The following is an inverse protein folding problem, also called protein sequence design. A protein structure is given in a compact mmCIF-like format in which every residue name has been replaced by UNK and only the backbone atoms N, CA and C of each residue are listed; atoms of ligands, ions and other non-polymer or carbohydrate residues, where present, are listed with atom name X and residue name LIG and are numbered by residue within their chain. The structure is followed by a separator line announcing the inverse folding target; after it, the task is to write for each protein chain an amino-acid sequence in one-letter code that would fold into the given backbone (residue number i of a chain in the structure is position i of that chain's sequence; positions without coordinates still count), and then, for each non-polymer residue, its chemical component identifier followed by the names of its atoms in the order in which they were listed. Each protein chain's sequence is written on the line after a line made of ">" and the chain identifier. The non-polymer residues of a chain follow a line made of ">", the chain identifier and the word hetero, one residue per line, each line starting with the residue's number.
data_IF_020615324559
#
_entry.id   IF_020615324559
#
_cell.length_a   1.000
_cell.length_b   1.000
_cell.length_c   1.000
_cell.angle_alpha   90.00
_cell.angle_beta   90.00
_cell.angle_gamma   90.00
#
_symmetry.space_group_name_H-M   'P 1'
#
loop_
_entity.id
_entity.type
_entity.pdbx_description
1 polymer ?
#
# COMPACT_ATOMS: atom_id res chain seq x y z
N UNK A 1 -18.23 -48.01 10.57
CA UNK A 1 -18.85 -46.19 10.60
C UNK A 1 -17.17 -45.64 10.51
N UNK A 2 -16.80 -45.19 9.14
CA UNK A 2 -15.80 -44.42 9.07
C UNK A 2 -15.82 -42.75 9.39
N UNK A 3 -14.87 -42.49 10.32
CA UNK A 3 -14.89 -40.53 10.13
C UNK A 3 -14.73 -40.19 8.41
N UNK A 4 -15.15 -39.21 8.37
CA UNK A 4 -14.96 -38.43 7.20
C UNK A 4 -13.68 -37.88 7.17
N UNK A 5 -12.79 -38.21 5.85
CA UNK A 5 -11.24 -37.50 6.53
C UNK A 5 -11.61 -36.08 6.33
N UNK A 6 -10.83 -34.84 7.08
CA UNK A 6 -10.52 -33.91 6.52
C UNK A 6 -10.49 -33.42 5.47
N UNK A 7 -11.26 -32.60 4.69
CA UNK A 7 -11.27 -32.06 3.35
C UNK A 7 -9.90 -30.73 3.96
N UNK A 8 -9.06 -30.95 2.88
CA UNK A 8 -7.78 -30.22 2.97
C UNK A 8 -8.33 -29.07 3.36
N UNK A 9 -7.66 -27.90 4.36
CA UNK A 9 -8.22 -26.31 4.15
C UNK A 9 -8.13 -25.60 3.43
N UNK A 10 -9.00 -25.12 2.40
CA UNK A 10 -8.77 -23.70 1.58
C UNK A 10 -8.07 -22.80 2.06
N UNK A 11 -7.07 -22.44 1.87
CA UNK A 11 -6.71 -21.49 2.32
C UNK A 11 -7.54 -19.83 2.14
N UNK A 12 -7.53 -19.60 3.67
CA UNK A 12 -8.79 -18.31 3.80
C UNK A 12 -8.37 -17.19 3.01
N UNK A 13 -9.67 -17.29 2.27
CA UNK A 13 -9.91 -15.95 1.46
C UNK A 13 -9.41 -14.57 2.15
N UNK A 14 -9.00 -13.85 1.59
CA UNK A 14 -8.74 -12.00 2.33
C UNK A 14 -10.34 -11.41 1.98
N UNK A 15 -11.17 -11.63 2.92
CA UNK A 15 -13.20 -10.98 2.89
C UNK A 15 -12.87 -9.81 3.61
N UNK A 16 -14.08 -9.09 3.50
CA UNK A 16 -14.24 -7.76 3.94
C UNK A 16 -14.99 -7.82 5.34
N UNK A 17 -14.99 -8.76 5.73
CA UNK A 17 -15.44 -9.12 7.34
C UNK A 17 -13.84 -8.81 7.81
N UNK A 18 -13.00 -9.44 7.40
CA UNK A 18 -11.20 -9.49 8.01
C UNK A 18 -10.74 -7.79 7.88
N UNK A 19 -11.20 -7.23 7.01
CA UNK A 19 -10.84 -5.60 7.28
C UNK A 19 -11.51 -5.04 7.70
N UNK A 20 -13.05 -4.83 7.95
CA UNK A 20 -14.10 -4.63 8.85
C UNK A 20 -13.29 -4.76 10.24
N UNK A 21 -13.14 -5.38 10.42
CA UNK A 21 -12.34 -6.06 11.90
C UNK A 21 -11.14 -5.25 12.51
N UNK A 22 -10.20 -5.32 11.40
CA UNK A 22 -8.97 -4.78 10.90
C UNK A 22 -9.36 -3.08 11.45
N UNK A 23 -9.90 -2.84 10.18
CA UNK A 23 -10.09 -1.35 10.82
C UNK A 23 -10.82 -0.75 11.70
N UNK A 24 -11.59 -1.81 12.59
CA UNK A 24 -12.50 -1.32 13.91
C UNK A 24 -11.65 -1.53 15.38
N UNK A 25 -10.14 -2.17 14.79
CA UNK A 25 -9.23 -2.45 16.26
C UNK A 25 -8.53 -1.20 16.12
N UNK A 26 -7.99 -0.54 14.66
CA UNK A 26 -6.76 0.66 14.59
C UNK A 26 -7.77 2.00 14.38
N UNK A 27 -9.27 1.85 14.74
CA UNK A 27 -9.89 2.96 14.61
C UNK A 27 -9.59 3.51 16.46
N UNK A 28 -9.29 2.90 17.08
CA UNK A 28 -9.08 2.92 18.64
C UNK A 28 -7.46 3.85 18.86
N UNK A 29 -6.79 3.15 17.67
CA UNK A 29 -5.49 3.64 18.39
C UNK A 29 -4.52 4.01 16.42
N UNK A 30 -5.47 4.42 16.31
CA UNK A 30 -4.73 4.82 14.70
C UNK A 30 -3.06 5.74 14.84
N UNK A 31 -3.10 6.71 15.71
CA UNK A 31 -1.60 6.47 16.03
C UNK A 31 -0.65 5.55 16.10
N UNK A 32 -1.27 4.56 15.73
CA UNK A 32 -0.42 2.88 16.11
C UNK A 32 -0.38 2.12 15.05
N UNK A 33 -0.44 2.45 13.42
CA UNK A 33 -0.28 2.22 11.98
C UNK A 33 1.37 2.65 11.93
N UNK A 34 1.98 1.95 12.06
CA UNK A 34 3.97 2.56 11.28
C UNK A 34 3.59 2.35 9.68
N UNK A 35 4.26 4.11 9.36
CA UNK A 35 3.70 4.55 8.34
C UNK A 35 5.65 4.92 8.08
N UNK A 36 5.66 4.85 6.58
CA UNK A 36 6.99 5.24 6.00
C UNK A 36 6.12 6.51 5.16
N UNK A 37 6.19 7.68 5.78
CA UNK A 37 5.30 8.53 5.95
C UNK A 37 6.14 9.21 4.17
N UNK A 38 6.55 9.50 3.89
CA UNK A 38 7.04 9.72 2.36
C UNK A 38 7.59 8.99 1.30
N UNK A 39 6.52 7.57 1.52
CA UNK A 39 7.40 6.49 0.47
C UNK A 39 6.49 7.07 -0.57
N UNK A 40 5.07 6.72 -0.95
CA UNK A 40 4.48 6.99 -1.99
C UNK A 40 4.67 8.60 -2.59
N UNK A 41 4.35 9.92 -2.09
CA UNK A 41 5.19 10.83 -2.24
C UNK A 41 6.14 10.90 -3.02
N UNK A 42 7.77 10.29 -2.23
CA UNK A 42 8.29 10.18 -2.98
C UNK A 42 8.34 10.16 -4.20
N UNK A 43 7.78 8.73 -4.44
CA UNK A 43 7.75 8.54 -6.37
C UNK A 43 7.26 8.49 -6.60
N UNK A 44 5.58 9.58 -6.46
CA UNK A 44 5.44 10.16 -7.03
C UNK A 44 5.69 10.93 -7.50
N UNK A 45 6.41 12.39 -6.53
CA UNK A 45 7.55 13.52 -6.71
C UNK A 45 8.41 13.20 -8.33
N UNK A 46 9.29 11.68 -8.15
CA UNK A 46 10.03 11.26 -8.88
C UNK A 46 9.49 11.46 -10.70
N UNK A 47 8.23 11.03 -10.29
CA UNK A 47 7.59 10.84 -12.18
C UNK A 47 7.08 12.16 -12.52
N UNK A 48 5.99 13.10 -11.20
CA UNK A 48 5.09 14.45 -11.74
C UNK A 48 5.34 15.24 -10.87
N UNK A 49 4.75 16.39 -11.39
CA UNK A 49 4.19 17.28 -10.49
C UNK A 49 2.88 17.48 -10.17
N UNK A 50 2.55 17.46 -8.68
CA UNK A 50 1.35 16.93 -7.98
C UNK A 50 0.43 18.33 -7.64
N UNK A 51 0.93 19.43 -8.11
CA UNK A 51 0.05 20.73 -8.02
C UNK A 51 -0.71 20.70 -9.23
N UNK A 52 -2.61 20.76 -8.14
CA UNK A 52 -3.40 20.74 -9.46
C UNK A 52 -4.23 19.35 -9.98
N UNK A 53 -3.15 18.06 -9.67
CA UNK A 53 -3.51 16.77 -9.92
C UNK A 53 -4.39 16.35 -9.57
N UNK A 54 -5.63 15.67 -9.70
CA UNK A 54 -6.51 14.96 -9.17
C UNK A 54 -5.80 13.43 -9.66
N UNK A 55 -5.58 13.08 -7.83
CA UNK A 55 -4.84 11.89 -7.37
C UNK A 55 -6.39 10.84 -6.50
N UNK A 56 -6.05 9.31 -7.36
CA UNK A 56 -7.19 8.45 -6.27
C UNK A 56 -6.17 7.23 -5.58
N UNK A 57 -6.80 7.49 -4.37
CA UNK A 57 -5.83 6.33 -3.58
C UNK A 57 -7.29 5.16 -3.71
N UNK A 58 -7.38 4.20 -3.96
CA UNK A 58 -7.25 3.11 -3.83
C UNK A 58 -7.55 1.67 -3.00
N UNK A 59 -8.25 1.67 -1.94
CA UNK A 59 -8.32 0.77 -0.64
C UNK A 59 -7.24 1.92 0.00
N UNK A 60 -7.97 3.33 0.49
CA UNK A 60 -6.91 3.94 0.90
C UNK A 60 -6.89 3.92 2.47
N UNK A 61 -8.06 2.96 3.03
CA UNK A 61 -7.39 2.48 5.17
C UNK A 61 -7.40 3.50 5.89
N UNK A 62 -6.62 3.74 6.01
CA UNK A 62 -5.90 5.13 6.94
C UNK A 62 -5.75 6.47 6.56
N UNK A 63 -5.55 6.34 4.93
CA UNK A 63 -4.94 7.57 4.02
C UNK A 63 -3.47 7.89 4.50
N UNK A 64 -2.87 7.56 5.12
CA UNK A 64 -1.50 7.82 5.25
C UNK A 64 -0.28 7.89 4.73
N UNK A 65 -0.68 7.69 3.25
CA UNK A 65 -0.05 7.88 1.77
C UNK A 65 -0.68 9.00 0.95
N UNK A 66 -1.83 9.44 1.13
CA UNK A 66 -2.51 10.30 0.78
C UNK A 66 -3.27 11.46 1.03
N UNK A 67 -2.70 11.40 2.52
CA UNK A 67 -2.69 12.74 3.11
C UNK A 67 -1.49 13.76 3.02
N UNK A 68 -0.51 12.91 2.57
CA UNK A 68 0.47 13.98 2.63
C UNK A 68 0.78 14.58 1.36
N UNK A 69 -0.05 14.32 0.05
CA UNK A 69 -0.22 14.79 -1.28
C UNK A 69 -0.64 15.63 -0.97
N UNK A 70 -1.59 15.87 -0.51
CA UNK A 70 -2.47 17.61 -0.58
C UNK A 70 -1.64 18.87 -0.02
N UNK A 71 -0.97 18.38 0.87
CA UNK A 71 0.41 19.46 1.19
C UNK A 71 1.38 20.15 -0.80
N UNK A 72 1.02 19.45 -1.37
CA UNK A 72 2.13 19.34 -2.41
C UNK A 72 0.91 19.59 -3.32
N UNK A 73 0.15 20.15 -3.30
CA UNK A 73 -1.41 20.23 -3.49
C UNK A 73 -2.34 19.67 -4.81
N UNK A 74 -2.25 18.12 -4.44
CA UNK A 74 -2.86 17.67 -5.23
C UNK A 74 -4.43 17.51 -4.78
N UNK A 75 -5.55 17.42 -5.49
CA UNK A 75 -6.38 16.71 -5.44
C UNK A 75 -7.00 15.70 -4.83
N UNK A 76 -6.94 15.54 -4.14
CA UNK A 76 -7.18 13.91 -3.11
C UNK A 76 -8.26 13.18 -3.36
N UNK A 77 -8.74 12.32 -3.65
CA UNK A 77 -9.85 11.41 -3.70
C UNK A 77 -9.19 9.74 -2.86
N UNK A 78 -10.08 9.61 -1.82
CA UNK A 78 -9.86 8.43 -1.31
C UNK A 78 -10.77 7.41 -0.95
N UNK A 79 -10.76 5.90 -1.56
CA UNK A 79 -11.20 5.48 -1.88
C UNK A 79 -11.21 3.87 -0.92
N UNK A 80 -12.29 3.58 -0.06
CA UNK A 80 -12.48 2.47 0.51
C UNK A 80 -14.35 1.88 0.56
N UNK A 81 -14.41 0.58 0.64
CA UNK A 81 -15.56 -0.53 1.13
C UNK A 81 -15.35 -0.66 2.57
N UNK A 82 -14.64 -0.46 3.52
CA UNK A 82 -14.92 -0.43 4.43
C UNK A 82 -15.29 1.00 5.35
N UNK A 83 -16.69 0.59 6.08
CA UNK A 83 -17.29 1.83 6.96
C UNK A 83 -16.27 1.89 7.65
N UNK A 84 -15.58 1.53 8.59
CA UNK A 84 -14.56 1.44 9.37
C UNK A 84 -13.27 2.54 8.83
N UNK A 85 -13.13 2.20 7.81
CA UNK A 85 -11.97 3.15 7.11
C UNK A 85 -12.23 4.07 6.95
N UNK A 86 -13.92 4.44 5.97
CA UNK A 86 -14.09 5.47 6.04
C UNK A 86 -14.21 6.78 7.07
N UNK A 87 -14.91 5.94 8.02
CA UNK A 87 -14.86 6.79 9.35
C UNK A 87 -13.34 7.19 10.10
N UNK A 88 -12.57 6.26 9.76
CA UNK A 88 -10.75 7.00 9.92
C UNK A 88 -10.26 8.06 9.24
N UNK A 89 -10.73 7.76 7.60
CA UNK A 89 -10.21 8.75 6.93
C UNK A 89 -11.14 10.39 7.55
N UNK A 90 -12.41 10.19 7.35
CA UNK A 90 -13.15 11.59 8.13
C UNK A 90 -12.45 12.12 9.18
N UNK A 91 -12.28 11.03 10.28
CA UNK A 91 -12.18 11.83 11.80
C UNK A 91 -10.12 12.71 11.39
N UNK A 92 -9.46 11.51 10.43
CA UNK A 92 -8.21 12.28 10.72
C UNK A 92 -8.45 13.75 9.08
N UNK A 93 -9.39 13.38 8.37
CA UNK A 93 -9.18 14.95 7.39
C UNK A 93 -9.60 15.72 8.31
N UNK A 94 -11.02 15.95 9.23
CA UNK A 94 -11.15 16.70 10.36
C UNK A 94 -9.80 17.22 11.33
N UNK A 95 -9.12 16.36 11.66
CA UNK A 95 -7.90 16.20 12.47
C UNK A 95 -6.72 17.46 11.93
N UNK A 96 -6.71 17.07 10.43
CA UNK A 96 -5.36 17.40 10.02
C UNK A 96 -5.93 18.95 9.28
N UNK A 97 -7.55 19.33 9.17
CA UNK A 97 -7.89 20.33 9.17
C UNK A 97 -7.59 20.41 6.99
N UNK A 98 -7.87 19.42 6.63
CA UNK A 98 -7.61 19.21 5.24
C UNK A 98 -8.70 18.77 4.54
N UNK A 99 -8.81 19.43 3.30
CA UNK A 99 -10.42 18.76 2.72
C UNK A 99 -9.49 17.48 1.71
N UNK A 100 -10.17 16.90 1.65
CA UNK A 100 -10.46 15.58 0.95
C UNK A 100 -11.58 14.88 0.00
N UNK A 101 -12.06 14.11 -0.75
CA UNK A 101 -12.61 13.55 -0.94
C UNK A 101 -13.35 12.56 -0.87
N UNK A 102 -13.70 11.46 0.26
CA UNK A 102 -14.20 9.82 0.49
C UNK A 102 -15.38 9.88 -0.08
N UNK A 103 -14.93 8.46 -0.80
CA UNK A 103 -15.99 7.65 -1.01
C UNK A 103 -15.75 6.45 -0.79
N UNK A 104 -16.94 5.57 -0.43
CA UNK A 104 -17.11 4.24 -0.43
C UNK A 104 -17.44 3.90 -1.73
N UNK A 105 -16.60 2.56 -2.22
CA UNK A 105 -17.04 2.07 -3.22
C UNK A 105 -16.12 0.98 -3.25
N UNK A 106 -16.21 -0.12 -4.47
CA UNK A 106 -15.44 -0.94 -4.65
C UNK A 106 -14.78 -0.96 -5.72
N UNK A 107 -13.36 -1.73 -5.34
CA UNK A 107 -12.33 -1.75 -6.25
C UNK A 107 -12.14 -2.41 -7.43
N UNK A 108 -13.32 -3.41 -7.86
CA UNK A 108 -13.95 -3.88 -9.16
C UNK A 108 -14.83 -3.12 -9.67
N UNK A 109 -15.51 -2.33 -9.50
CA UNK A 109 -16.23 -0.69 -10.09
C UNK A 109 -16.38 0.25 -9.33
N UNK A 110 -15.32 0.60 -10.00
CA UNK A 110 -14.79 2.26 -9.30
C UNK A 110 -15.73 2.89 -9.59
N UNK A 111 -16.53 3.78 -9.22
CA UNK A 111 -17.81 4.80 -8.97
C UNK A 111 -17.12 6.35 -9.79
N UNK A 112 -16.73 6.02 -10.88
CA UNK A 112 -15.96 7.22 -11.30
C UNK A 112 -15.88 7.32 -12.82
N UNK A 113 -16.22 7.85 -13.78
CA UNK A 113 -16.01 7.75 -15.19
C UNK A 113 -14.74 7.71 -15.78
N UNK A 114 -14.56 7.05 -16.88
CA UNK A 114 -13.27 7.13 -17.42
C UNK A 114 -12.50 8.28 -17.40
N UNK A 115 -11.10 7.87 -17.37
CA UNK A 115 -10.10 9.06 -17.89
C UNK A 115 -10.20 10.60 -16.59
N UNK A 116 -10.61 9.78 -15.44
CA UNK A 116 -11.04 11.07 -14.62
C UNK A 116 -9.72 11.23 -13.78
N UNK A 117 -8.52 10.60 -13.34
CA UNK A 117 -7.52 11.00 -12.68
C UNK A 117 -6.51 11.19 -13.21
N UNK A 118 -5.29 11.66 -12.90
CA UNK A 118 -3.97 12.00 -13.43
C UNK A 118 -2.75 11.28 -12.71
N UNK A 119 -3.38 10.69 -11.06
CA UNK A 119 -2.25 9.93 -10.77
C UNK A 119 -3.55 8.82 -9.88
N UNK A 120 -3.49 7.47 -10.36
CA UNK A 120 -4.38 6.28 -9.42
C UNK A 120 -3.37 5.53 -8.97
N UNK A 121 -3.09 5.34 -7.08
CA UNK A 121 -2.28 4.67 -6.61
C UNK A 121 -3.21 3.53 -5.63
N UNK A 122 -2.04 2.36 -5.13
CA UNK A 122 -2.66 1.94 -4.17
C UNK A 122 -1.56 1.16 -3.15
N UNK A 123 -1.83 0.63 -2.35
CA UNK A 123 -0.61 0.04 -1.59
C UNK A 123 -1.37 -0.82 -0.54
N UNK A 124 -1.04 -1.99 -0.76
CA UNK A 124 -1.18 -3.35 0.20
C UNK A 124 -2.55 -4.01 -0.12
N UNK A 125 -3.02 -3.62 -2.03
CA UNK A 125 -4.47 -4.11 -1.53
C UNK A 125 -4.10 -5.14 -3.00
N UNK A 126 -3.11 -4.81 -3.95
CA UNK A 126 -3.09 -6.45 -4.94
C UNK A 126 -2.99 -7.88 -5.00
N UNK A 127 -2.12 -7.34 -3.28
CA UNK A 127 -1.59 -9.01 -2.79
C UNK A 127 -2.63 -9.61 -2.51
N UNK A 128 -3.93 -9.05 -2.62
CA UNK A 128 -4.70 -10.08 -1.90
C UNK A 128 -5.88 -10.68 -3.15
N UNK A 129 -5.73 -10.31 -4.13
CA UNK A 129 -6.89 -10.97 -5.27
C UNK A 129 -6.04 -11.91 -5.92
N UNK A 130 -6.52 -13.29 -6.05
CA UNK A 130 -5.92 -13.59 -7.52
C UNK A 130 -5.80 -13.52 -8.84
N UNK A 131 -4.94 -14.43 -9.64
CA UNK A 131 -4.41 -13.46 -11.11
C UNK A 131 -6.09 -13.10 -11.93
N UNK A 132 -7.62 -13.62 -11.64
CA UNK A 132 -8.32 -12.80 -12.30
C UNK A 132 -9.08 -11.48 -11.72
N UNK A 133 -9.10 -12.01 -10.67
CA UNK A 133 -9.56 -10.76 -9.69
C UNK A 133 -8.46 -9.41 -9.61
N UNK A 134 -7.27 -9.50 -10.05
CA UNK A 134 -6.14 -8.92 -9.46
C UNK A 134 -6.28 -8.04 -10.83
N UNK A 135 -6.55 -8.88 -12.59
CA UNK A 135 -5.94 -7.95 -13.70
C UNK A 135 -8.22 -6.80 -13.46
N UNK A 136 -8.52 -7.69 -13.02
CA UNK A 136 -10.08 -6.96 -13.34
C UNK A 136 -9.89 -5.76 -12.59
N UNK A 137 -9.01 -5.59 -10.45
CA UNK A 137 -8.63 -4.56 -10.48
C UNK A 137 -7.70 -3.37 -11.08
N UNK A 138 -6.73 -3.48 -11.72
CA UNK A 138 -6.06 -3.21 -12.35
C UNK A 138 -6.66 -2.49 -13.37
N UNK A 139 -7.52 -3.81 -14.68
CA UNK A 139 -7.93 -2.61 -15.79
C UNK A 139 -9.14 -1.49 -15.11
N UNK A 140 -9.67 -1.39 -14.05
CA UNK A 140 -10.29 -0.55 -13.61
C UNK A 140 -9.84 0.70 -13.08
N UNK A 141 -8.62 0.42 -12.53
CA UNK A 141 -7.64 1.42 -12.05
C UNK A 141 -7.12 2.27 -13.16
N UNK A 142 -6.84 1.43 -14.44
CA UNK A 142 -6.47 2.10 -15.27
C UNK A 142 -7.78 2.45 -16.51
N UNK A 143 -8.84 1.82 -16.31
CA UNK A 143 -10.39 3.11 -17.00
C UNK A 143 -10.15 4.14 -16.75
N UNK A 144 -10.45 4.63 -15.42
CA UNK A 144 -10.34 5.90 -14.77
C UNK A 144 -8.94 6.60 -14.61
N UNK A 145 -7.91 5.85 -15.02
CA UNK A 145 -6.94 7.04 -15.29
C UNK A 145 -7.11 7.48 -16.69
N UNK A 146 -6.39 9.17 -16.99
CA UNK A 146 -6.27 9.78 -17.49
C UNK A 146 -4.93 9.08 -18.71
N UNK A 147 -5.36 9.71 -19.88
CA UNK A 147 -4.25 9.77 -21.15
C UNK A 147 -3.14 10.38 -20.43
N UNK A 148 -2.09 9.34 -20.24
CA UNK A 148 -0.68 10.06 -19.84
C UNK A 148 -0.07 10.14 -18.16
N UNK A 149 -1.81 10.17 -17.97
CA UNK A 149 -1.57 9.32 -16.57
C UNK A 149 -0.39 8.62 -15.86
N UNK A 150 -0.60 8.28 -14.52
CA UNK A 150 -0.22 7.37 -13.76
C UNK A 150 -0.24 6.49 -12.43
N UNK A 151 -0.30 5.17 -12.89
CA UNK A 151 -0.63 3.87 -12.03
C UNK A 151 0.72 4.04 -11.16
N UNK A 152 0.34 3.91 -10.19
CA UNK A 152 1.53 3.87 -8.87
C UNK A 152 0.93 1.98 -7.92
N UNK A 153 1.35 1.24 -8.23
CA UNK A 153 1.63 -0.18 -7.69
C UNK A 153 2.16 -0.43 -6.73
N UNK A 154 2.37 -0.85 -5.60
CA UNK A 154 3.35 -1.13 -3.99
C UNK A 154 2.37 -2.18 -3.35
N UNK A 155 3.87 -3.19 -3.37
CA UNK A 155 2.78 -4.47 -3.04
C UNK A 155 4.29 -4.99 -2.40
N UNK A 156 3.72 -6.30 -2.09
CA UNK A 156 5.03 -7.31 -0.69
C UNK A 156 5.97 -7.82 -1.56
N UNK A 157 7.31 -7.35 -0.96
CA UNK A 157 8.31 -8.30 -1.67
C UNK A 157 8.99 -9.56 -1.96
N UNK A 158 8.66 -10.76 -3.21
CA UNK A 158 9.02 -11.25 -2.89
C UNK A 158 9.94 -12.46 -1.85
N UNK A 159 11.01 -11.96 -2.15
CA UNK A 159 12.47 -12.16 -1.77
C UNK A 159 12.59 -11.83 -0.06
N UNK A 160 12.38 -10.85 0.52
CA UNK A 160 12.49 -10.48 1.81
C UNK A 160 11.84 -11.78 2.82
N UNK A 161 13.00 -11.82 3.99
CA UNK A 161 12.47 -12.54 4.87
C UNK A 161 11.53 -12.39 6.00
N UNK A 162 10.68 -11.38 5.58
CA UNK A 162 9.52 -11.34 6.48
C UNK A 162 8.90 -11.99 5.74
N UNK A 163 8.27 -12.10 4.13
CA UNK A 163 7.58 -12.77 3.28
C UNK A 163 7.43 -13.99 3.49
N UNK A 164 8.92 -14.49 3.62
CA UNK A 164 9.00 -16.28 4.43
C UNK A 164 8.28 -16.65 5.33
N UNK A 165 7.95 -15.59 6.51
CA UNK A 165 7.64 -15.59 7.53
C UNK A 165 6.17 -15.34 7.46
N UNK A 166 5.49 -14.45 6.86
CA UNK A 166 4.49 -14.20 6.54
C UNK A 166 3.60 -15.41 5.84
N UNK A 167 4.42 -16.10 4.72
CA UNK A 167 3.80 -16.97 4.10
C UNK A 167 3.43 -18.61 4.87
N UNK A 168 4.53 -18.58 5.86
CA UNK A 168 4.55 -19.80 6.91
C UNK A 168 3.46 -19.56 7.53
N UNK A 169 2.80 -18.20 7.74
CA UNK A 169 1.70 -17.91 8.48
C UNK A 169 0.31 -17.74 7.99
N UNK A 170 0.52 -17.76 6.71
CA UNK A 170 -0.38 -18.48 5.63
C UNK A 170 -1.54 -19.57 5.90
N UNK A 171 -0.08 -20.32 5.72
CA UNK A 171 0.22 -22.17 5.62
C UNK A 171 -0.82 -22.52 6.47
N UNK A 172 -0.60 -21.88 7.95
CA UNK A 172 -1.23 -22.40 9.32
C UNK A 172 -2.07 -21.79 9.46
N UNK A 173 -2.82 -21.15 8.59
CA UNK A 173 -3.99 -19.79 8.88
C UNK A 173 -3.97 -19.26 9.86
N UNK A 174 -3.02 -18.52 10.35
CA UNK A 174 -2.80 -17.67 11.35
C UNK A 174 -2.30 -16.46 11.08
N UNK A 175 -2.31 -15.58 9.21
CA UNK A 175 -2.22 -14.52 8.96
C UNK A 175 -3.44 -13.92 8.93
N UNK A 176 -3.39 -12.88 9.59
CA UNK A 176 -4.70 -11.62 9.71
C UNK A 176 -5.40 -11.24 8.56
N UNK A 177 -4.76 -11.30 7.36
CA UNK A 177 -5.67 -10.80 6.22
C UNK A 177 -5.45 -11.80 5.37
N UNK A 178 -5.69 -13.83 6.20
CA UNK A 178 -5.87 -14.39 4.92
C UNK A 178 -4.76 -14.75 4.08
N UNK A 179 -4.91 -15.13 2.82
CA UNK A 179 -4.41 -15.74 1.50
C UNK A 179 -3.74 -14.22 0.72
N UNK A 180 -2.55 -13.82 0.89
CA UNK A 180 -1.72 -12.96 0.28
C UNK A 180 -1.03 -13.60 -0.80
N UNK A 181 -0.47 -12.48 -2.03
CA UNK A 181 0.67 -12.95 -2.73
C UNK A 181 1.55 -12.10 -2.74
N UNK A 182 3.02 -12.51 -3.08
CA UNK A 182 3.83 -11.56 -2.77
C UNK A 182 5.04 -11.37 -4.61
N UNK A 183 5.30 -10.51 -4.47
CA UNK A 183 5.51 -10.07 -6.00
C UNK A 183 7.07 -9.70 -6.46
N UNK A 184 7.48 -9.82 -6.92
CA UNK A 184 8.78 -9.74 -7.61
C UNK A 184 9.05 -8.17 -8.58
N UNK A 185 9.98 -7.55 -8.43
CA UNK A 185 10.03 -5.89 -9.50
C UNK A 185 9.78 -6.70 -10.73
N UNK A 186 10.51 -7.71 -11.64
CA UNK A 186 10.47 -7.63 -12.99
C UNK A 186 8.67 -8.20 -13.16
N UNK A 187 8.24 -9.31 -12.23
CA UNK A 187 6.92 -9.97 -12.50
C UNK A 187 5.94 -8.34 -12.62
N UNK A 188 5.81 -7.47 -11.28
CA UNK A 188 5.16 -6.38 -11.77
C UNK A 188 4.86 -5.63 -12.47
N UNK A 189 6.26 -5.26 -13.05
CA UNK A 189 6.41 -4.43 -14.34
C UNK A 189 6.37 -5.25 -15.57
N UNK A 190 5.83 -5.85 -15.92
CA UNK A 190 5.53 -7.30 -16.84
C UNK A 190 4.41 -7.63 -16.43
N UNK A 191 3.71 -7.20 -15.39
CA UNK A 191 2.04 -7.46 -15.46
C UNK A 191 1.16 -5.77 -15.74
N UNK A 192 1.87 -5.10 -15.69
CA UNK A 192 1.63 -3.56 -16.00
C UNK A 192 1.88 -3.77 -16.98
N UNK A 193 3.13 -3.77 -17.81
CA UNK A 193 3.30 -3.88 -19.24
C UNK A 193 2.00 -4.47 -20.39
N UNK A 194 1.79 -5.58 -19.84
CA UNK A 194 0.65 -6.79 -20.27
C UNK A 194 -0.48 -5.89 -20.24
N UNK A 195 -0.61 -4.95 -19.54
CA UNK A 195 -2.43 -4.32 -19.53
C UNK A 195 -1.86 -3.09 -20.42
N UNK A 196 -0.63 -2.68 -21.00
CA UNK A 196 -0.60 -2.05 -21.64
C UNK A 196 0.04 -0.30 -21.57
N UNK A 197 0.54 -0.46 -20.23
CA UNK A 197 0.84 0.71 -19.27
C UNK A 197 2.62 0.66 -19.46
N UNK A 198 3.44 1.79 -19.67
CA UNK A 198 4.66 1.62 -20.01
C UNK A 198 5.26 1.85 -18.61
N UNK A 199 6.32 1.19 -18.09
CA UNK A 199 6.77 0.80 -16.37
C UNK A 199 7.74 1.89 -17.00
N UNK A 200 7.62 3.11 -16.33
CA UNK A 200 8.65 4.64 -15.94
C UNK A 200 9.53 4.67 -14.66
N UNK A 201 8.94 3.76 -13.99
CA UNK A 201 10.11 3.78 -12.20
C UNK A 201 9.42 3.05 -11.81
N UNK A 202 10.73 1.86 -10.66
CA UNK A 202 10.44 0.73 -9.95
C UNK A 202 11.14 1.44 -8.68
N UNK A 203 10.64 0.54 -7.60
CA UNK A 203 11.36 1.32 -6.14
C UNK A 203 11.39 0.02 -5.48
N UNK A 204 12.08 -0.48 -4.62
CA UNK A 204 11.72 -1.12 -3.09
C UNK A 204 11.74 0.06 -1.81
N UNK A 205 11.28 -0.29 -0.82
CA UNK A 205 11.46 -0.08 0.63
C UNK A 205 11.56 -0.49 1.59
N UNK A 206 12.40 -0.07 2.31
CA UNK A 206 12.85 -1.04 3.67
C UNK A 206 11.64 -0.60 4.94
N UNK A 207 11.84 -1.94 5.43
CA UNK A 207 11.13 -1.58 6.70
C UNK A 207 11.74 -0.38 7.44
N UNK A 208 10.66 0.53 8.20
CA UNK A 208 11.14 1.66 8.95
C UNK A 208 10.00 1.56 9.88
N UNK A 209 10.13 1.88 11.26
CA UNK A 209 11.64 1.20 12.00
C UNK A 209 11.84 -0.81 11.76
N UNK A 210 13.45 -0.91 11.62
CA UNK A 210 13.45 -2.34 11.29
C UNK A 210 12.39 -3.12 11.58
N UNK A 211 12.29 -4.76 11.18
CA UNK A 211 11.59 -5.58 11.73
C UNK A 211 12.37 -6.15 13.15
N UNK A 212 12.80 -6.32 13.66
CA UNK A 212 14.04 -6.70 14.59
C UNK A 212 13.78 -5.30 15.65
N UNK A 213 13.28 -4.29 15.36
CA UNK A 213 13.17 -3.29 16.55
C UNK A 213 11.85 -3.30 16.70
N UNK A 214 11.04 -3.07 15.67
CA UNK A 214 9.49 -3.53 15.66
C UNK A 214 8.89 -4.87 16.41
N UNK A 215 9.91 -6.42 16.50
CA UNK A 215 10.01 -7.32 17.17
C UNK A 215 9.86 -7.39 18.77
N UNK A 216 11.54 -6.62 19.20
CA UNK A 216 11.52 -6.10 20.20
C UNK A 216 10.71 -5.40 21.11
N UNK A 217 10.21 -4.26 20.68
CA UNK A 217 9.50 -3.54 20.72
C UNK A 217 7.88 -4.36 21.48
N UNK A 218 7.85 -5.26 20.62
CA UNK A 218 6.39 -6.36 20.76
C UNK A 218 6.15 -6.75 22.28
N UNK A 219 7.59 -7.30 22.26
CA UNK A 219 8.10 -7.98 23.55
C UNK A 219 8.32 -7.80 24.32
N UNK A 220 8.71 -6.09 24.60
CA UNK A 220 9.02 -5.18 25.71
C UNK A 220 7.57 -4.94 25.66
N UNK A 221 6.70 -4.51 25.29
CA UNK A 221 5.27 -4.31 25.36
C UNK A 221 4.27 -5.06 26.59
N UNK A 222 4.97 -6.31 26.11
CA UNK A 222 4.29 -7.82 27.04
C UNK A 222 4.43 -7.37 28.37
N UNK A 223 5.94 -7.01 28.80
CA UNK A 223 6.79 -6.99 29.82
C UNK A 223 5.87 -5.57 30.81
N UNK A 224 5.10 -4.77 29.93
CA UNK A 224 4.69 -3.86 30.76
C UNK A 224 5.67 -2.20 30.39
N UNK A 225 6.86 -2.62 29.66
CA UNK A 225 7.77 -1.60 28.54
C UNK A 225 6.97 -0.38 27.61
N UNK A 226 6.61 0.47 27.44
CA UNK A 226 6.32 1.08 26.19
C UNK A 226 7.39 1.89 25.41
N UNK A 227 8.27 1.38 23.67
CA UNK A 227 9.14 1.94 23.37
C UNK A 227 8.04 2.96 22.81
N UNK A 228 8.83 4.36 22.37
CA UNK A 228 8.66 5.01 21.12
C UNK A 228 8.42 4.24 19.70
N UNK A 229 7.38 4.42 18.87
CA UNK A 229 8.10 3.98 17.32
C UNK A 229 8.66 4.15 16.82
N UNK A 230 9.27 5.33 17.04
CA UNK A 230 10.23 6.37 16.18
C UNK A 230 11.04 6.88 17.47
N UNK A 231 12.28 5.73 17.67
CA UNK A 231 13.46 6.21 18.72
C UNK A 231 14.44 7.05 18.19
N UNK A 232 14.05 8.14 18.64
CA UNK A 232 15.55 9.55 18.19
C UNK A 232 16.44 9.55 19.59
N UNK A 233 17.32 8.43 19.50
CA UNK A 233 17.99 8.75 20.89
C UNK A 233 19.28 9.99 20.89
N UNK A 234 19.47 10.26 19.80
CA UNK A 234 20.35 11.09 19.70
C UNK A 234 20.20 11.69 18.06
N UNK A 235 19.84 13.24 18.20
CA UNK A 235 19.20 13.40 16.33
C UNK A 235 20.70 13.32 15.84
N UNK A 236 21.93 13.57 15.55
CA UNK A 236 22.63 13.53 14.91
C UNK A 236 22.93 11.80 14.56
N UNK A 237 22.73 10.79 14.81
CA UNK A 237 22.96 9.77 14.88
C UNK A 237 21.04 9.07 13.94
N UNK A 238 20.59 10.08 14.01
CA UNK A 238 18.95 9.98 13.70
C UNK A 238 19.38 10.83 12.41
N UNK A 239 19.57 11.61 12.15
CA UNK A 239 19.78 11.96 10.92
C UNK A 239 20.94 11.26 9.88
N UNK A 240 21.75 10.78 10.62
CA UNK A 240 23.02 10.53 9.55
C UNK A 240 22.35 9.15 9.23
N UNK A 241 21.62 8.49 9.83
CA UNK A 241 21.02 7.16 9.38
C UNK A 241 20.04 7.11 8.41
N UNK A 242 18.73 8.18 8.58
CA UNK A 242 18.06 8.69 7.48
C UNK A 242 18.83 8.92 6.32
N UNK A 243 19.57 9.65 6.34
CA UNK A 243 20.19 10.14 5.16
C UNK A 243 20.97 8.90 4.57
N UNK A 244 21.61 8.08 4.94
CA UNK A 244 22.49 6.89 4.55
C UNK A 244 21.45 6.14 3.80
N UNK A 245 20.07 5.91 4.63
CA UNK A 245 18.67 5.05 4.08
C UNK A 245 18.17 5.97 2.63
N UNK A 246 17.88 7.16 2.86
CA UNK A 246 17.58 7.55 1.63
C UNK A 246 18.67 7.59 0.42
N UNK A 247 19.79 7.62 0.69
CA UNK A 247 20.93 7.52 -0.33
C UNK A 247 20.70 6.24 -1.06
N UNK A 248 20.72 5.51 0.28
CA UNK A 248 20.79 3.22 -0.52
C UNK A 248 19.34 3.44 -1.31
N UNK A 249 18.12 3.93 -0.99
CA UNK A 249 17.16 3.85 -1.74
C UNK A 249 17.00 4.41 -2.99
N UNK A 250 17.56 4.91 -3.63
CA UNK A 250 18.31 5.54 -4.44
C UNK A 250 19.12 4.25 -5.55
N UNK A 251 19.16 3.44 -5.07
CA UNK A 251 19.84 2.12 -5.61
C UNK A 251 19.00 1.44 -6.21
N UNK A 252 19.64 -0.08 -6.76
CA UNK A 252 18.56 -0.93 -7.14
C UNK A 252 18.52 -1.85 -5.99
N UNK A 253 19.73 -2.18 -4.69
CA UNK A 253 19.57 -2.85 -3.44
C UNK A 253 18.06 -2.82 -2.90
N UNK A 254 17.12 -1.77 -2.44
CA UNK A 254 15.95 -2.27 -1.97
C UNK A 254 14.98 -2.84 -2.90
N UNK A 255 15.47 -2.79 -4.10
CA UNK A 255 14.67 -3.99 -5.26
C UNK A 255 14.42 -5.22 -5.04
N UNK A 256 15.40 -5.78 -4.67
CA UNK A 256 15.96 -6.82 -4.10
C UNK A 256 15.82 -7.36 -2.28
N UNK A 257 16.00 -6.37 -1.82
CA UNK A 257 16.18 -6.43 -0.49
C UNK A 257 14.91 -5.82 0.48
N UNK A 258 13.98 -5.19 -0.16
CA UNK A 258 12.89 -4.48 0.85
C UNK A 258 11.93 -5.27 1.13
N UNK A 259 11.15 -5.11 2.19
CA UNK A 259 9.90 -5.41 2.39
C UNK A 259 8.87 -4.68 1.16
N UNK A 260 8.58 -4.20 0.54
CA UNK A 260 8.01 -3.87 -0.45
C UNK A 260 8.73 -3.46 -1.40
N UNK A 261 8.10 -3.53 -2.83
CA UNK A 261 8.25 -3.10 -3.74
C UNK A 261 6.93 -2.49 -4.38
N UNK A 262 7.42 -1.29 -5.66
CA UNK A 262 6.19 -0.65 -6.46
C UNK A 262 6.84 -0.52 -7.89
N UNK A 263 5.71 -0.34 -8.36
CA UNK A 263 5.82 -0.06 -10.23
C UNK A 263 4.98 1.10 -10.52
N UNK A 264 5.78 2.17 -11.21
CA UNK A 264 5.47 3.09 -11.60
C UNK A 264 4.75 3.12 -13.66
N UNK A 265 3.24 2.83 -13.50
CA UNK A 265 3.21 2.76 -15.04
C UNK A 265 2.65 3.94 -15.45
N UNK A 266 2.77 4.13 -16.65
CA UNK A 266 2.08 5.47 -17.49
C UNK A 266 1.39 4.82 -18.64
N UNK A 267 0.56 5.53 -18.32
CA UNK A 267 -0.94 5.29 -19.69
C UNK A 267 -0.52 6.09 -21.18
N UNK A 268 -0.24 5.39 -21.74
CA UNK A 268 0.26 5.58 -23.12
C UNK A 268 -0.91 6.66 -23.52
N UNK A 269 -0.58 7.90 -24.18
CA UNK A 269 -0.93 8.87 -24.93
C UNK A 269 -2.40 8.06 -25.77
N UNK A 270 -3.44 8.20 -25.97
CA UNK A 270 -4.07 7.50 -27.72
C UNK A 270 -3.75 7.97 -28.72
N UNK A 271 -3.50 7.61 -29.60
CA UNK A 271 -3.33 8.40 -30.48
C UNK A 271 -3.90 9.70 -31.00
N UNK A 272 -3.78 10.79 -31.75
CA UNK A 272 -4.30 12.28 -31.76
C UNK A 272 -5.46 11.68 -32.60
N UNK A 273 -6.84 11.87 -32.13
CA UNK A 273 -7.95 11.73 -33.47
C UNK A 273 -7.87 12.33 -34.85
#
# INVERSE_FOLDING_TARGET
>A
MMKPIHSGGAMKESRREHWETLWQEKKKNVEQVYSNEDRILRQLLHVCDLRGKSVLEVGAGTGRDSFPLIEYGAKVVQLDYSVNSLQILKSLSEELSVQTNIVGGDTFQLPFRDETFDVVFHQGLLEHFRHPQALALLEENIRVLKQGGFLLVDVPQRYHLYTVVKHILIAIDKWFAGWERSFSTPELASLLQSLGLSTVHAYGEWMYPSFFFRAFRSVLKKTGVTLSKNPQPIRFLTTLRKNIRLSMLKTALPLYTGISIGAIGKKGRGAPE
#
